data_IF_372122343570
#
_entry.id   IF_372122343570
#
_cell.length_a   1.000
_cell.length_b   1.000
_cell.length_c   1.000
_cell.angle_alpha   90.00
_cell.angle_beta   90.00
_cell.angle_gamma   90.00
#
_symmetry.space_group_name_H-M   'P 1'
#
loop_
_entity.id
_entity.type
_entity.pdbx_description
1 polymer ?
#
# COMPACT_ATOMS: atom_id res chain seq x y z
N UNK A 1 0.12 -9.78 7.26
CA UNK A 1 1.02 -11.14 6.86
C UNK A 1 -0.24 -12.63 7.00
N UNK A 2 -0.40 -12.46 8.16
CA UNK A 2 -1.78 -13.56 8.20
C UNK A 2 -3.01 -13.47 7.46
N UNK A 3 -3.43 -12.43 7.58
CA UNK A 3 -4.03 -12.61 6.28
C UNK A 3 -4.12 -12.97 4.99
N UNK A 4 -2.74 -12.58 4.23
CA UNK A 4 -2.45 -13.04 3.22
C UNK A 4 -2.01 -14.43 3.05
N UNK A 5 -1.75 -15.26 4.28
CA UNK A 5 -1.35 -16.81 4.35
C UNK A 5 -2.84 -17.34 4.18
N UNK A 6 -3.90 -16.62 5.47
CA UNK A 6 -5.39 -17.05 5.15
C UNK A 6 -5.90 -17.08 4.02
N UNK A 7 -5.78 -15.87 3.05
CA UNK A 7 -6.18 -16.13 1.61
C UNK A 7 -5.17 -16.40 0.75
N UNK A 8 -4.21 -17.25 1.17
CA UNK A 8 -3.42 -17.35 -0.39
C UNK A 8 -2.91 -16.62 -0.98
N UNK A 9 -2.38 -14.93 -0.75
CA UNK A 9 -2.84 -14.53 -1.65
C UNK A 9 -1.68 -13.87 -1.59
N UNK A 10 -0.78 -14.15 -2.62
CA UNK A 10 0.62 -13.84 -2.85
C UNK A 10 0.82 -12.61 -3.01
N UNK A 11 -0.19 -11.45 -3.28
CA UNK A 11 -0.61 -10.12 -4.32
C UNK A 11 -0.84 -9.21 -2.51
N UNK A 12 -1.17 -9.99 -1.74
CA UNK A 12 -1.40 -9.46 -0.01
C UNK A 12 0.11 -8.89 0.52
N UNK A 13 0.56 -10.70 0.16
CA UNK A 13 2.11 -10.30 0.98
C UNK A 13 3.37 -9.16 0.16
N UNK A 14 2.93 -9.53 -0.55
CA UNK A 14 3.75 -8.26 -1.23
C UNK A 14 3.61 -6.74 -1.08
N UNK A 15 1.69 -6.48 -1.52
CA UNK A 15 1.14 -5.53 -0.86
C UNK A 15 2.00 -5.41 0.58
N UNK A 16 1.62 -5.75 1.51
CA UNK A 16 2.49 -5.55 2.75
C UNK A 16 3.82 -5.04 2.96
N UNK A 17 4.63 -5.75 2.26
CA UNK A 17 5.87 -5.67 1.92
C UNK A 17 6.05 -3.97 1.23
N UNK A 18 5.76 -3.80 0.69
CA UNK A 18 5.74 -2.41 -0.22
C UNK A 18 5.46 -1.10 0.75
N UNK A 19 4.14 -1.55 1.33
CA UNK A 19 3.20 -0.85 2.31
C UNK A 19 4.54 -0.56 3.46
N UNK A 20 5.37 -1.08 4.00
CA UNK A 20 6.37 -1.21 4.97
C UNK A 20 7.64 -0.70 4.97
N UNK A 21 7.91 -0.86 3.37
CA UNK A 21 8.92 -0.16 2.87
C UNK A 21 8.64 1.54 2.59
N UNK A 22 7.52 1.78 2.41
CA UNK A 22 6.91 2.84 1.71
C UNK A 22 7.10 3.87 3.40
N UNK A 23 6.71 2.89 4.92
CA UNK A 23 6.78 3.61 6.02
C UNK A 23 8.40 3.82 6.64
N UNK A 24 9.29 3.38 5.77
CA UNK A 24 10.80 3.71 5.92
C UNK A 24 11.04 4.87 6.02
N UNK A 25 10.99 5.97 4.94
CA UNK A 25 11.31 7.29 4.59
C UNK A 25 10.14 8.09 5.70
N UNK A 26 9.23 8.13 6.47
CA UNK A 26 8.07 8.80 7.52
C UNK A 26 8.96 8.46 8.67
N UNK A 27 9.46 7.57 8.98
CA UNK A 27 10.27 7.21 10.62
C UNK A 27 11.54 8.25 10.70
N UNK A 28 12.15 8.09 9.44
CA UNK A 28 13.10 8.95 9.12
C UNK A 28 12.84 10.47 8.88
N UNK A 29 11.92 10.98 8.48
CA UNK A 29 11.62 12.13 8.10
C UNK A 29 11.03 12.71 9.33
N UNK A 30 10.06 11.71 10.10
CA UNK A 30 9.67 12.39 11.94
C UNK A 30 10.94 12.43 12.65
N UNK A 31 11.81 11.76 12.80
CA UNK A 31 13.30 12.56 13.80
C UNK A 31 13.31 13.69 13.52
N UNK A 32 13.40 13.82 12.04
CA UNK A 32 13.80 15.71 11.57
C UNK A 32 12.52 16.33 11.67
N UNK A 33 11.92 16.28 11.55
CA UNK A 33 10.28 17.46 12.07
C UNK A 33 10.51 17.43 13.38
N UNK A 34 10.94 16.30 14.28
CA UNK A 34 10.78 16.76 15.74
C UNK A 34 11.62 17.16 16.45
N UNK A 35 13.11 17.32 15.72
CA UNK A 35 14.14 17.70 15.99
C UNK A 35 14.12 19.12 15.86
N UNK A 36 13.83 19.65 14.26
CA UNK A 36 13.44 21.37 13.99
C UNK A 36 12.45 21.71 15.07
N UNK A 37 11.16 21.08 15.55
CA UNK A 37 10.11 21.94 16.14
C UNK A 37 10.49 21.87 17.81
N UNK A 38 11.39 20.91 18.29
CA UNK A 38 12.41 21.61 20.15
C UNK A 38 13.13 22.39 19.74
N UNK A 39 13.73 23.17 18.43
CA UNK A 39 15.10 24.24 18.15
C UNK A 39 13.88 25.38 18.39
N UNK A 40 12.65 25.04 17.45
CA UNK A 40 11.83 26.07 17.33
C UNK A 40 11.09 26.41 18.35
N UNK A 41 11.00 25.30 19.33
CA UNK A 41 10.63 26.21 20.39
C UNK A 41 11.37 26.81 21.57
N UNK A 42 13.19 26.15 21.56
CA UNK A 42 13.52 26.69 22.46
C UNK A 42 14.20 28.21 22.10
N UNK A 43 13.83 28.65 20.71
CA UNK A 43 13.92 29.78 20.46
C UNK A 43 12.55 30.83 20.56
N UNK A 44 11.82 30.27 20.77
CA UNK A 44 10.34 31.02 20.89
C UNK A 44 9.88 31.61 22.42
N UNK A 45 9.83 33.07 22.34
CA UNK A 45 9.62 34.07 23.42
C UNK A 45 8.46 33.93 23.66
N UNK A 46 7.42 34.33 24.72
CA UNK A 46 6.24 34.86 25.27
C UNK A 46 6.06 36.49 25.35
N UNK A 47 5.22 37.02 25.03
CA UNK A 47 5.16 38.50 25.13
C UNK A 47 6.18 39.23 26.15
N UNK A 48 6.36 38.45 27.19
CA UNK A 48 6.89 38.89 28.65
C UNK A 48 8.69 38.36 28.49
N UNK A 49 9.07 37.99 27.58
CA UNK A 49 10.21 37.66 27.12
C UNK A 49 11.16 36.74 27.30
N UNK A 50 9.82 36.05 28.31
CA UNK A 50 10.24 34.44 28.98
C UNK A 50 10.21 33.41 27.83
N UNK A 51 11.10 32.44 27.64
CA UNK A 51 11.22 31.23 26.95
C UNK A 51 9.94 30.37 27.53
N UNK A 52 9.83 30.03 26.52
CA UNK A 52 8.34 29.03 26.51
C UNK A 52 8.47 27.88 27.07
N UNK A 53 9.99 27.37 26.61
CA UNK A 53 10.82 25.82 27.24
C UNK A 53 11.76 26.32 28.28
N UNK A 54 11.68 25.45 28.88
CA UNK A 54 12.95 25.44 30.25
C UNK A 54 14.20 25.09 29.33
N UNK A 55 14.94 26.23 28.77
CA UNK A 55 16.28 26.30 28.65
C UNK A 55 17.15 25.36 28.96
N UNK A 56 17.26 25.17 29.95
CA UNK A 56 18.07 24.64 31.27
C UNK A 56 18.38 23.35 30.53
N UNK A 57 17.60 22.20 30.38
CA UNK A 57 17.56 20.90 30.63
C UNK A 57 17.82 20.52 29.17
N UNK A 58 18.75 19.72 28.80
CA UNK A 58 18.98 19.60 27.32
C UNK A 58 18.19 18.07 27.18
N UNK A 59 16.67 17.97 26.29
CA UNK A 59 16.00 16.91 26.63
C UNK A 59 15.94 16.06 25.76
N UNK A 60 17.40 16.37 24.16
CA UNK A 60 17.63 15.78 22.87
C UNK A 60 17.76 14.76 22.60
N UNK A 61 18.97 14.47 23.89
CA UNK A 61 19.88 13.35 24.12
C UNK A 61 19.12 12.31 24.10
N UNK A 62 18.06 12.16 25.41
CA UNK A 62 17.02 11.34 25.50
C UNK A 62 15.46 11.66 24.38
N UNK A 63 15.28 11.93 23.78
CA UNK A 63 14.27 11.84 22.74
C UNK A 63 15.03 11.33 21.71
N UNK A 64 15.86 11.73 21.49
CA UNK A 64 16.86 11.55 19.93
C UNK A 64 16.78 10.30 19.93
N UNK A 65 17.33 9.53 20.78
CA UNK A 65 17.93 7.85 21.14
C UNK A 65 16.48 7.15 21.43
N UNK A 66 15.18 7.66 21.77
CA UNK A 66 13.86 6.76 21.41
C UNK A 66 13.53 6.99 19.74
N UNK A 67 13.49 8.16 19.61
CA UNK A 67 12.99 8.68 18.23
C UNK A 67 14.05 7.51 16.79
N UNK A 68 15.22 7.11 17.04
CA UNK A 68 15.92 6.52 16.64
C UNK A 68 15.98 4.96 16.09
N UNK A 69 14.63 4.42 17.06
CA UNK A 69 14.15 2.88 17.79
C UNK A 69 13.23 2.65 16.59
N UNK A 70 12.54 3.58 16.25
CA UNK A 70 11.16 3.15 14.98
C UNK A 70 11.93 2.90 13.80
N UNK A 71 12.34 4.11 13.23
CA UNK A 71 12.96 3.53 12.34
C UNK A 71 14.04 2.45 11.62
N UNK A 72 14.90 1.83 12.84
CA UNK A 72 15.28 0.79 12.85
C UNK A 72 15.04 -0.55 13.07
N UNK A 73 13.83 -0.73 13.94
CA UNK A 73 12.46 -1.49 13.73
C UNK A 73 12.06 -2.18 12.84
N UNK A 74 11.26 -0.36 11.94
CA UNK A 74 10.84 -0.95 10.55
C UNK A 74 12.01 -1.16 9.26
N UNK A 75 12.57 -0.63 9.20
CA UNK A 75 14.18 -1.17 8.84
C UNK A 75 14.42 -2.78 8.74
N UNK A 76 14.38 -3.38 9.84
CA UNK A 76 14.56 -4.74 10.18
C UNK A 76 13.42 -5.17 9.93
N UNK A 77 12.08 -5.09 10.24
CA UNK A 77 11.13 -5.20 9.27
C UNK A 77 10.95 -5.20 7.63
N UNK A 78 11.40 -4.63 7.24
CA UNK A 78 11.87 -3.96 5.79
C UNK A 78 12.43 -5.22 4.95
N UNK A 79 13.53 -5.66 6.09
CA UNK A 79 14.27 -6.40 5.50
C UNK A 79 14.20 -7.72 5.63
N UNK A 80 13.36 -8.23 6.47
CA UNK A 80 12.60 -9.70 6.85
C UNK A 80 11.59 -9.75 6.05
N UNK A 81 10.59 -9.29 5.62
CA UNK A 81 9.38 -9.63 4.90
C UNK A 81 9.35 -9.70 3.55
N UNK A 82 10.50 -9.34 2.80
CA UNK A 82 10.75 -9.76 1.46
C UNK A 82 10.98 -10.89 1.51
N UNK A 83 11.58 -11.97 2.30
CA UNK A 83 12.26 -13.03 2.82
C UNK A 83 11.24 -13.81 2.69
N UNK A 84 10.12 -13.46 4.17
CA UNK A 84 8.95 -14.31 3.58
C UNK A 84 8.13 -14.23 2.36
N UNK A 85 7.97 -12.86 1.83
CA UNK A 85 7.17 -13.16 0.91
C UNK A 85 7.95 -13.80 -0.77
N UNK A 86 9.14 -13.89 -0.51
CA UNK A 86 9.50 -14.60 -1.79
C UNK A 86 9.35 -15.93 -1.39
N UNK A 87 9.97 -16.69 0.01
CA UNK A 87 9.32 -18.13 0.23
C UNK A 87 7.50 -18.53 0.16
N UNK A 88 7.37 -17.09 0.37
CA UNK A 88 5.21 -17.75 0.22
C UNK A 88 5.40 -17.69 -1.56
N UNK A 89 6.01 -17.16 -2.29
CA UNK A 89 5.75 -17.02 -3.24
C UNK A 89 5.91 -17.65 -4.32
N UNK A 90 7.04 -18.60 -3.87
CA UNK A 90 7.82 -19.82 -4.17
C UNK A 90 6.74 -21.38 -3.93
N UNK A 91 5.95 -21.33 -2.94
CA UNK A 91 5.35 -22.20 -1.97
C UNK A 91 4.10 -22.05 -2.91
N UNK A 92 2.95 -20.90 -3.21
CA UNK A 92 2.01 -20.79 -4.05
C UNK A 92 2.25 -20.89 -5.19
N UNK A 93 3.61 -20.19 -5.96
CA UNK A 93 3.62 -20.87 -7.18
C UNK A 93 3.75 -22.10 -7.92
N UNK A 94 4.18 -23.09 -7.01
CA UNK A 94 4.12 -24.67 -6.66
C UNK A 94 2.46 -24.67 -6.66
N UNK A 95 2.17 -24.49 -5.91
CA UNK A 95 0.86 -24.64 -5.96
C UNK A 95 -0.54 -24.34 -6.44
N UNK A 96 0.23 -23.32 -7.66
CA UNK A 96 -0.58 -22.89 -8.76
C UNK A 96 -0.43 -23.28 -9.64
N UNK A 97 1.13 -23.59 -10.11
CA UNK A 97 1.32 -24.76 -11.14
C UNK A 97 0.76 -26.16 -11.21
N UNK A 98 0.27 -26.73 -10.24
CA UNK A 98 -0.52 -27.94 -9.91
C UNK A 98 -1.65 -28.14 -10.47
N UNK A 99 -2.79 -26.96 -10.30
CA UNK A 99 -4.16 -26.73 -10.25
C UNK A 99 -4.15 -26.05 -11.38
N UNK A 100 -3.19 -25.72 -12.66
CA UNK A 100 -3.79 -24.78 -13.50
C UNK A 100 -3.83 -25.47 -14.96
N UNK A 101 -4.66 -26.25 -15.46
CA UNK A 101 -4.78 -26.30 -16.56
C UNK A 101 -5.40 -25.45 -17.13
N UNK A 102 -5.67 -24.92 -18.82
CA UNK A 102 -6.46 -24.34 -19.29
C UNK A 102 -6.42 -22.19 -19.16
N UNK A 103 -5.67 -21.67 -20.71
CA UNK A 103 -5.70 -20.36 -21.33
C UNK A 103 -4.95 -19.43 -20.23
N UNK A 104 -3.38 -19.09 -20.65
CA UNK A 104 -2.60 -18.33 -20.61
C UNK A 104 -3.08 -16.71 -20.51
N UNK A 105 -3.97 -16.82 -21.24
CA UNK A 105 -4.39 -15.51 -21.88
C UNK A 105 -5.29 -14.72 -21.07
N UNK A 106 -6.10 -15.66 -19.68
CA UNK A 106 -6.87 -15.38 -19.02
C UNK A 106 -6.26 -15.32 -17.93
N UNK A 107 -5.30 -15.49 -17.48
CA UNK A 107 -4.14 -15.92 -16.71
C UNK A 107 -3.71 -14.29 -16.16
N UNK A 108 -2.76 -13.70 -17.61
CA UNK A 108 -2.42 -12.57 -17.82
C UNK A 108 -3.26 -11.14 -17.57
N UNK A 109 -4.68 -10.91 -17.98
CA UNK A 109 -5.86 -10.93 -17.46
C UNK A 109 -6.33 -10.56 -16.01
N UNK A 110 -6.39 -11.96 -15.25
CA UNK A 110 -6.35 -11.56 -13.83
C UNK A 110 -5.05 -11.18 -13.12
N UNK A 111 -3.86 -11.38 -13.41
CA UNK A 111 -2.88 -10.59 -12.92
C UNK A 111 -2.91 -8.92 -13.30
N UNK A 112 -2.73 -8.67 -14.36
CA UNK A 112 -3.03 -7.17 -14.81
C UNK A 112 -4.14 -6.49 -13.53
N UNK A 113 -5.20 -6.62 -13.52
CA UNK A 113 -6.26 -6.53 -12.65
C UNK A 113 -5.77 -7.00 -11.26
N UNK A 114 -5.06 -7.85 -10.54
CA UNK A 114 -4.45 -7.65 -9.57
C UNK A 114 -3.57 -6.86 -9.13
N UNK A 115 -2.97 -6.85 -9.65
CA UNK A 115 -1.40 -5.89 -9.48
C UNK A 115 -2.21 -4.33 -9.65
N UNK A 116 -3.34 -3.96 -10.53
CA UNK A 116 -4.29 -2.88 -10.63
C UNK A 116 -5.15 -2.57 -9.35
N UNK A 117 -5.24 -3.44 -8.61
CA UNK A 117 -6.14 -3.67 -7.05
C UNK A 117 -5.34 -2.89 -6.26
N UNK A 118 -4.15 -3.94 -6.43
CA UNK A 118 -2.88 -3.37 -5.46
C UNK A 118 -2.39 -2.45 -5.43
N UNK A 119 -2.17 -1.82 -6.52
CA UNK A 119 -1.41 -0.60 -6.44
C UNK A 119 -2.80 0.85 -6.13
N UNK A 120 -3.87 0.16 -6.41
CA UNK A 120 -4.93 1.26 -6.14
C UNK A 120 -4.70 1.36 -4.25
N UNK A 121 -4.84 0.26 -3.59
CA UNK A 121 -5.02 -0.04 -2.18
C UNK A 121 -3.51 0.60 -1.57
N UNK A 122 -2.40 0.59 -2.23
CA UNK A 122 -1.24 1.16 -2.15
C UNK A 122 -1.27 2.61 -2.06
N UNK A 123 -1.96 3.58 -2.91
CA UNK A 123 -2.17 4.88 -3.39
C UNK A 123 -3.03 5.43 -1.94
N UNK A 124 -4.21 4.79 -1.43
CA UNK A 124 -4.79 5.12 -0.10
C UNK A 124 -3.45 5.40 0.33
N UNK A 125 -2.81 4.47 0.78
CA UNK A 125 -1.79 4.66 2.40
C UNK A 125 -0.76 5.83 1.55
N UNK A 126 -0.30 6.21 0.38
CA UNK A 126 0.81 7.04 0.40
C UNK A 126 -0.35 8.41 0.07
N UNK A 127 -1.70 8.39 0.12
CA UNK A 127 -2.43 9.99 -0.23
C UNK A 127 -2.76 10.30 1.09
N UNK A 128 -2.84 9.22 2.18
CA UNK A 128 -3.72 9.83 4.03
C UNK A 128 -1.99 10.03 4.36
N UNK A 129 -0.69 9.12 4.02
CA UNK A 129 0.39 9.84 4.59
C UNK A 129 0.67 11.35 4.01
N UNK A 130 0.80 11.05 2.90
CA UNK A 130 1.30 12.41 1.62
C UNK A 130 0.57 13.83 2.87
N UNK A 131 -1.24 13.41 2.87
CA UNK A 131 -2.13 14.48 3.50
C UNK A 131 -1.65 15.02 4.84
N UNK A 132 -1.41 13.93 5.69
CA UNK A 132 -0.66 14.03 6.94
C UNK A 132 0.50 15.01 7.41
N UNK A 133 1.07 14.57 6.01
CA UNK A 133 2.69 14.89 6.69
C UNK A 133 2.66 16.67 5.58
N UNK A 134 1.29 17.03 5.13
CA UNK A 134 0.91 18.24 4.49
C UNK A 134 0.25 19.47 5.58
N UNK A 135 -1.12 18.72 5.97
CA UNK A 135 -1.91 19.23 6.48
C UNK A 135 -1.46 19.82 8.15
N UNK A 136 -0.34 19.21 8.78
CA UNK A 136 0.04 18.84 10.12
C UNK A 136 1.21 20.10 10.04
N UNK A 137 2.39 19.40 9.24
CA UNK A 137 3.92 20.48 9.72
C UNK A 137 3.67 21.74 8.55
N UNK A 138 3.65 21.40 7.30
CA UNK A 138 3.39 22.24 6.12
C UNK A 138 2.17 23.33 6.28
N UNK A 139 1.10 22.97 6.42
CA UNK A 139 -0.26 24.11 6.87
C UNK A 139 0.23 25.05 8.25
N UNK A 140 0.64 24.37 9.68
CA UNK A 140 0.49 24.46 10.65
C UNK A 140 -0.70 23.95 11.42
N UNK A 141 -1.41 22.93 10.92
CA UNK A 141 -2.78 22.44 11.41
C UNK A 141 -4.26 23.22 11.16
N UNK A 142 -4.87 23.06 12.04
CA UNK A 142 -6.31 23.84 12.07
C UNK A 142 -6.16 25.36 12.48
N UNK A 143 -5.34 25.17 13.37
CA UNK A 143 -4.70 26.95 14.12
C UNK A 143 -4.27 27.62 13.17
N UNK A 144 -2.89 27.70 12.05
CA UNK A 144 -2.68 28.47 11.28
C UNK A 144 -3.23 27.75 9.70
N UNK A 145 -3.07 26.91 9.20
CA UNK A 145 -3.67 26.47 7.45
C UNK A 145 -5.32 27.22 7.63
N UNK A 146 -6.08 27.74 8.54
CA UNK A 146 -7.67 28.08 8.58
C UNK A 146 -8.19 27.50 6.99
N UNK A 147 -8.74 27.68 6.09
CA UNK A 147 -9.70 27.44 4.93
C UNK A 147 -8.67 26.30 4.48
N UNK A 148 -7.49 26.57 4.32
CA UNK A 148 -6.57 25.72 2.97
C UNK A 148 -6.33 24.18 3.58
N UNK A 149 -6.36 23.67 5.14
CA UNK A 149 -6.73 22.55 5.72
C UNK A 149 -7.96 22.04 5.66
N UNK A 150 -8.95 22.77 5.70
CA UNK A 150 -10.06 22.05 6.12
C UNK A 150 -10.49 21.32 3.88
N UNK A 151 -9.98 22.64 3.30
CA UNK A 151 -9.94 22.07 1.99
C UNK A 151 -9.11 20.99 1.52
N UNK A 152 -7.75 20.83 1.99
CA UNK A 152 -7.15 19.55 1.74
C UNK A 152 -7.52 18.43 2.01
N UNK A 153 -8.07 18.27 3.44
CA UNK A 153 -8.86 17.04 4.21
C UNK A 153 -10.00 16.64 3.60
N UNK A 154 -10.73 17.61 3.14
CA UNK A 154 -11.98 17.15 2.17
C UNK A 154 -11.77 16.68 0.87
N UNK A 155 -10.24 17.01 0.17
CA UNK A 155 -9.64 16.39 -1.24
C UNK A 155 -9.59 15.06 -0.56
N UNK A 156 -8.85 14.48 0.41
CA UNK A 156 -8.43 13.26 0.63
C UNK A 156 -9.93 12.79 1.20
N UNK A 157 -10.83 12.98 1.24
CA UNK A 157 -11.88 11.88 1.42
C UNK A 157 -12.49 11.82 -0.10
N UNK A 158 -12.68 12.76 -0.90
CA UNK A 158 -12.90 12.29 -2.29
C UNK A 158 -11.58 11.94 -3.07
N UNK A 159 -10.65 11.87 -2.92
CA UNK A 159 -9.76 11.22 -3.72
C UNK A 159 -9.15 9.36 -3.17
N UNK A 160 -10.06 9.31 -1.30
CA UNK A 160 -10.41 8.15 -1.07
C UNK A 160 -11.30 7.31 -1.75
N UNK A 161 -12.64 8.10 -1.91
CA UNK A 161 -13.93 7.66 -2.24
C UNK A 161 -13.45 7.32 -4.14
N UNK A 162 -12.89 8.31 -4.91
CA UNK A 162 -12.29 8.06 -6.02
C UNK A 162 -11.54 6.28 -6.42
N UNK A 163 -10.80 5.82 -5.44
CA UNK A 163 -10.05 4.95 -5.28
C UNK A 163 -10.97 3.85 -4.81
N UNK A 164 -12.07 4.08 -3.87
CA UNK A 164 -12.74 2.83 -3.76
C UNK A 164 -13.68 2.49 -5.00
N UNK A 165 -14.22 3.50 -5.81
CA UNK A 165 -14.65 3.58 -6.96
C UNK A 165 -14.20 2.72 -8.34
N UNK A 166 -12.62 3.35 -8.16
CA UNK A 166 -12.06 2.75 -9.62
C UNK A 166 -11.91 1.09 -8.73
N UNK A 167 -11.73 1.13 -7.96
CA UNK A 167 -11.62 -0.65 -7.84
C UNK A 167 -13.24 -1.51 -8.05
N UNK A 168 -13.97 -0.77 -7.17
CA UNK A 168 -15.49 -1.50 -8.12
C UNK A 168 -15.43 -1.67 -9.03
N UNK A 169 -15.71 -0.41 -10.09
CA UNK A 169 -16.00 -0.56 -11.53
C UNK A 169 -14.74 -1.28 -12.36
N UNK A 170 -13.59 -1.10 -11.69
CA UNK A 170 -12.44 -2.14 -12.24
C UNK A 170 -13.10 -3.88 -11.82
N UNK A 171 -13.81 -4.28 -11.06
CA UNK A 171 -14.65 -5.74 -10.96
C UNK A 171 -15.71 -5.71 -11.69
N UNK A 172 -16.59 -4.65 -12.10
CA UNK A 172 -17.29 -4.49 -12.74
C UNK A 172 -17.39 -4.53 -14.38
N UNK A 173 -16.32 -4.61 -14.92
CA UNK A 173 -15.56 -4.31 -16.29
C UNK A 173 -16.43 -3.41 -16.70
N UNK A 174 -16.81 -2.12 -16.43
CA UNK A 174 -17.89 -0.90 -16.70
C UNK A 174 -16.30 0.06 -17.78
N UNK A 175 -16.80 0.08 -18.74
CA UNK A 175 -15.32 0.51 -19.55
C UNK A 175 -15.77 2.04 -19.27
N UNK A 176 -17.04 2.75 -19.12
CA UNK A 176 -16.93 4.71 -18.55
C UNK A 176 -16.75 4.43 -17.42
N UNK A 177 -17.05 3.71 -16.34
CA UNK A 177 -16.70 4.09 -15.02
C UNK A 177 -14.83 3.85 -15.10
N UNK A 178 -14.42 3.12 -15.71
CA UNK A 178 -12.62 2.80 -15.66
C UNK A 178 -11.90 4.38 -16.05
N UNK A 179 -12.89 4.58 -17.48
CA UNK A 179 -12.53 5.75 -18.37
C UNK A 179 -12.28 6.68 -17.29
N UNK A 180 -13.48 6.90 -16.74
CA UNK A 180 -13.82 8.19 -15.44
C UNK A 180 -12.31 8.66 -14.59
N UNK A 181 -12.50 6.72 -13.99
CA UNK A 181 -11.58 6.84 -13.08
C UNK A 181 -10.01 7.15 -13.47
N UNK A 182 -9.59 7.12 -14.49
CA UNK A 182 -8.54 7.08 -15.25
C UNK A 182 -8.21 8.78 -15.42
N UNK A 183 -9.13 9.57 -16.13
CA UNK A 183 -9.39 11.01 -15.69
C UNK A 183 -9.13 11.54 -14.08
N UNK A 184 -9.98 10.79 -13.24
CA UNK A 184 -9.42 11.02 -11.89
C UNK A 184 -7.89 11.00 -10.97
N UNK A 185 -7.29 9.93 -11.55
CA UNK A 185 -6.36 9.43 -11.10
C UNK A 185 -5.44 10.31 -12.59
N UNK A 186 -5.13 11.67 -13.20
CA UNK A 186 -4.63 12.10 -13.87
C UNK A 186 -4.98 13.25 -12.96
N UNK A 187 -5.97 13.76 -13.01
CA UNK A 187 -6.09 14.93 -11.89
C UNK A 187 -5.62 14.83 -10.43
N UNK A 188 -5.74 14.02 -10.22
CA UNK A 188 -4.90 13.62 -8.89
C UNK A 188 -3.56 13.55 -9.19
N UNK A 189 -2.80 12.93 -9.66
CA UNK A 189 -1.64 13.19 -10.37
C UNK A 189 -0.94 14.62 -10.70
N UNK A 190 -1.94 15.59 -11.17
CA UNK A 190 -1.65 17.23 -11.61
C UNK A 190 -1.56 17.70 -10.19
N UNK A 191 -2.58 17.35 -9.28
CA UNK A 191 -2.71 17.75 -8.06
C UNK A 191 -1.51 17.91 -7.18
N UNK A 192 -0.68 16.82 -6.99
CA UNK A 192 -0.24 15.83 -6.50
C UNK A 192 1.27 16.83 -6.73
N UNK A 193 1.44 17.14 -7.93
CA UNK A 193 2.24 17.41 -8.58
C UNK A 193 2.70 19.21 -8.56
N UNK A 194 1.02 20.13 -8.29
CA UNK A 194 1.27 21.32 -8.01
C UNK A 194 1.61 21.29 -6.75
N UNK A 195 1.01 20.66 -5.52
CA UNK A 195 1.53 20.69 -4.02
C UNK A 195 2.58 20.55 -4.36
N UNK A 196 3.73 20.00 -4.46
CA UNK A 196 4.58 19.51 -4.27
C UNK A 196 5.63 20.85 -4.51
N UNK A 197 5.11 21.38 -5.83
CA UNK A 197 6.03 22.42 -6.73
C UNK A 197 5.52 23.45 -5.64
N UNK A 198 4.08 24.32 -5.73
CA UNK A 198 3.94 25.43 -4.99
C UNK A 198 4.59 25.28 -3.19
N UNK A 199 4.50 24.01 -2.96
CA UNK A 199 5.35 24.00 -1.55
C UNK A 199 6.78 24.32 -1.55
N UNK A 200 7.41 24.24 -2.35
CA UNK A 200 9.06 24.51 -2.42
C UNK A 200 9.05 26.20 -3.49
N UNK A 201 8.12 26.66 -3.87
CA UNK A 201 8.22 28.12 -4.62
C UNK A 201 7.91 28.71 -3.59
N UNK A 202 7.01 28.68 -2.70
CA UNK A 202 6.58 29.44 -0.96
C UNK A 202 8.03 29.76 -0.62
N UNK A 203 8.61 30.82 -0.08
CA UNK A 203 9.54 31.39 0.80
C UNK A 203 8.40 30.92 1.87
N UNK A 204 7.75 31.65 2.62
CA UNK A 204 7.15 31.46 3.46
C UNK A 204 6.81 29.85 3.97
N UNK A 205 7.07 29.37 3.32
CA UNK A 205 7.01 27.78 3.67
C UNK A 205 8.14 27.09 4.17
N UNK A 206 9.04 27.36 2.90
CA UNK A 206 10.18 27.29 3.10
C UNK A 206 11.39 27.28 4.19
N UNK A 207 10.53 28.04 5.61
CA UNK A 207 11.74 27.86 6.64
C UNK A 207 11.58 26.78 7.59
N UNK A 208 11.71 25.88 7.33
CA UNK A 208 11.43 24.15 7.73
C UNK A 208 11.83 22.80 6.92
N UNK A 209 12.63 22.38 7.40
CA UNK A 209 12.94 20.93 7.19
C UNK A 209 12.01 20.02 7.33
N UNK A 210 10.66 20.06 7.46
CA UNK A 210 9.99 19.45 7.14
C UNK A 210 9.27 19.31 6.01
N UNK A 211 9.48 20.88 4.53
CA UNK A 211 9.59 20.40 3.24
C UNK A 211 10.15 19.08 2.76
N UNK A 212 11.39 18.75 2.90
CA UNK A 212 12.00 18.54 2.71
C UNK A 212 11.52 17.01 2.50
N UNK A 213 10.89 16.67 3.79
CA UNK A 213 10.16 15.17 4.20
C UNK A 213 8.50 15.12 3.11
N UNK A 214 7.92 16.56 3.05
CA UNK A 214 6.66 16.67 2.23
C UNK A 214 7.63 16.09 0.93
N UNK A 215 8.47 16.54 -0.03
CA UNK A 215 8.89 16.42 -0.92
C UNK A 215 8.98 15.11 -1.25
N UNK A 216 9.70 14.35 -0.51
CA UNK A 216 10.39 12.86 -0.55
C UNK A 216 9.23 11.97 -0.86
N UNK A 217 8.82 12.32 -0.02
CA UNK A 217 6.56 11.89 0.16
C UNK A 217 5.73 11.80 -1.17
N UNK A 218 6.17 13.20 -1.27
CA UNK A 218 5.07 13.55 -2.90
C UNK A 218 6.00 12.80 -4.26
N UNK A 219 7.20 12.55 -3.70
CA UNK A 219 7.96 12.34 -5.09
C UNK A 219 7.10 10.80 -5.40
N UNK A 220 7.15 10.29 -3.92
CA UNK A 220 6.92 8.61 -3.96
C UNK A 220 5.66 8.23 -4.03
N UNK A 221 4.23 9.54 -3.50
CA UNK A 221 3.18 9.32 -3.91
C UNK A 221 3.53 9.62 -5.78
N UNK A 222 3.68 10.30 -6.42
CA UNK A 222 3.79 10.29 -8.06
C UNK A 222 3.86 9.10 -8.60
N UNK A 223 4.93 8.92 -8.02
CA UNK A 223 5.59 7.37 -8.66
C UNK A 223 4.43 6.77 -8.65
N UNK A 224 3.59 6.03 -7.71
CA UNK A 224 2.90 5.58 -7.27
C UNK A 224 1.74 5.52 -8.31
N UNK A 225 0.67 6.66 -7.91
CA UNK A 225 0.30 6.89 -9.01
C UNK A 225 -0.24 6.97 -10.58
N UNK A 226 1.19 7.52 -11.20
CA UNK A 226 1.27 6.88 -12.39
C UNK A 226 1.10 5.49 -12.65
N UNK A 227 2.31 4.71 -11.87
CA UNK A 227 1.81 3.29 -12.29
C UNK A 227 0.41 2.90 -12.23
N UNK A 228 -0.03 3.23 -11.21
CA UNK A 228 -1.55 2.78 -11.37
C UNK A 228 -2.18 3.31 -12.24
N UNK A 229 -1.95 4.00 -12.90
CA UNK A 229 -2.74 5.36 -14.17
C UNK A 229 -2.61 4.28 -14.88
N UNK A 230 -0.89 3.43 -15.66
CA UNK A 230 -0.65 2.94 -16.13
C UNK A 230 -1.85 1.42 -16.01
N UNK A 231 -0.89 0.89 -14.88
CA UNK A 231 -1.83 -0.60 -14.99
C UNK A 231 -3.76 -0.19 -15.07
N UNK A 232 -4.26 0.66 -14.91
CA UNK A 232 -5.79 1.35 -15.35
C UNK A 232 -5.87 1.31 -17.01
N UNK A 233 -4.92 1.92 -16.95
CA UNK A 233 -5.04 1.62 -18.81
C UNK A 233 -5.07 0.24 -19.45
N UNK A 234 -4.07 -0.59 -18.97
CA UNK A 234 -3.78 -2.01 -19.65
C UNK A 234 -4.98 -2.75 -19.13
N UNK A 235 -6.12 -2.22 -18.04
CA UNK A 235 -6.91 -3.49 -17.40
C UNK A 235 -8.30 -2.98 -18.44
N UNK A 236 -8.15 -0.99 -18.66
CA UNK A 236 -9.07 -0.63 -19.94
C UNK A 236 -9.27 -1.42 -21.35
N UNK A 237 -7.96 -1.45 -21.52
CA UNK A 237 -7.69 -1.85 -23.27
C UNK A 237 -8.00 -3.77 -23.09
N UNK A 238 -8.09 -4.30 -22.30
CA UNK A 238 -7.83 -5.82 -21.77
C UNK A 238 -9.48 -6.61 -21.44
N UNK A 239 -10.11 -5.52 -21.26
CA UNK A 239 -12.17 -5.95 -20.82
C UNK A 239 -12.43 -6.17 -22.27
N UNK A 240 -11.94 -7.13 -22.74
CA UNK A 240 -12.33 -7.93 -24.47
C UNK A 240 -12.11 -9.12 -24.11
N UNK A 241 -11.61 -9.74 -23.00
CA UNK A 241 -11.45 -11.12 -22.68
C UNK A 241 -12.45 -11.67 -21.70
N UNK A 242 -13.95 -11.23 -21.46
CA UNK A 242 -14.73 -11.72 -21.02
C UNK A 242 -14.47 -12.18 -19.08
N UNK A 243 -14.37 -11.53 -18.17
CA UNK A 243 -13.94 -11.65 -17.27
C UNK A 243 -14.86 -11.93 -15.88
N UNK A 244 -16.44 -11.33 -16.64
CA UNK A 244 -17.16 -11.11 -15.80
C UNK A 244 -18.05 -12.96 -15.92
N UNK A 245 -17.89 -12.94 -16.70
CA UNK A 245 -18.43 -14.51 -17.21
C UNK A 245 -18.00 -16.23 -16.32
N UNK A 246 -16.35 -15.11 -15.62
CA UNK A 246 -15.49 -16.51 -14.91
C UNK A 246 -15.53 -16.17 -13.41
N UNK A 247 -15.59 -14.90 -13.47
CA UNK A 247 -15.39 -14.28 -11.77
C UNK A 247 -16.56 -14.71 -10.91
N UNK A 248 -17.94 -14.36 -11.46
CA UNK A 248 -19.56 -14.37 -11.52
C UNK A 248 -19.13 -16.35 -11.15
N UNK A 249 -18.62 -17.40 -11.68
CA UNK A 249 -18.41 -18.74 -11.71
C UNK A 249 -18.01 -19.21 -10.37
N UNK A 250 -17.13 -18.48 -9.66
CA UNK A 250 -16.30 -18.42 -9.20
C UNK A 250 -16.55 -17.57 -7.62
N UNK A 251 -17.13 -17.07 -7.59
CA UNK A 251 -18.48 -16.11 -6.55
C UNK A 251 -19.01 -17.18 -6.03
N UNK A 252 -20.03 -18.06 -6.88
CA UNK A 252 -20.98 -18.91 -6.78
C UNK A 252 -20.54 -20.41 -6.42
N UNK A 253 -19.20 -20.44 -6.51
CA UNK A 253 -17.98 -21.67 -6.21
C UNK A 253 -17.60 -21.63 -5.07
N UNK A 254 -17.47 -20.61 -4.31
CA UNK A 254 -16.96 -19.85 -3.18
C UNK A 254 -18.28 -19.91 -1.87
N UNK A 255 -18.70 -21.75 -1.46
CA UNK A 255 -19.52 -21.50 -0.60
C UNK A 255 -18.71 -22.22 0.55
N UNK A 256 -18.78 -21.43 1.67
CA UNK A 256 -18.32 -21.55 2.70
C UNK A 256 -18.33 -22.94 3.28
N UNK A 257 -19.55 -23.52 3.07
CA UNK A 257 -19.93 -25.22 3.38
C UNK A 257 -19.37 -26.51 1.98
N UNK A 258 -18.78 -26.05 1.25
CA UNK A 258 -18.31 -26.70 0.40
C UNK A 258 -17.01 -26.74 0.81
N UNK A 259 -15.89 -25.73 0.77
CA UNK A 259 -13.94 -25.93 1.44
C UNK A 259 -14.43 -26.47 2.94
N UNK A 260 -15.77 -26.99 3.68
CA UNK A 260 -15.71 -27.84 4.56
C UNK A 260 -15.83 -28.92 4.74
N UNK A 261 -16.33 -29.37 3.25
CA UNK A 261 -16.72 -30.65 2.59
C UNK A 261 -15.09 -31.41 2.76
N UNK A 262 -14.17 -30.56 1.52
CA UNK A 262 -13.07 -30.53 0.85
C UNK A 262 -11.95 -30.70 1.87
N UNK A 263 -12.43 -30.20 3.25
CA UNK A 263 -11.33 -30.63 4.08
C UNK A 263 -11.68 -32.13 5.14
N UNK A 264 -13.06 -32.53 4.89
CA UNK A 264 -13.22 -33.51 5.73
C UNK A 264 -12.99 -34.57 4.53
N UNK A 265 -13.06 -34.30 3.47
CA UNK A 265 -12.39 -35.66 2.18
C UNK A 265 -11.13 -35.39 2.28
N UNK A 266 -9.99 -35.22 2.59
CA UNK A 266 -9.02 -34.60 2.47
C UNK A 266 -8.44 -35.46 3.93
N UNK A 267 -9.18 -35.73 4.69
CA UNK A 267 -8.92 -36.51 6.28
C UNK A 267 -8.93 -38.04 5.96
N UNK A 268 -9.74 -38.28 5.08
CA UNK A 268 -10.35 -39.51 4.99
C UNK A 268 -9.43 -40.64 4.20
N UNK A 269 -8.70 -40.30 3.58
CA UNK A 269 -7.62 -40.47 2.64
C UNK A 269 -6.84 -41.34 3.70
N UNK A 270 -7.20 -42.98 3.89
CA UNK A 270 -6.75 -43.98 4.31
C UNK A 270 -5.75 -44.37 3.14
N UNK A 271 -4.25 -43.94 3.53
CA UNK A 271 -3.40 -44.50 3.01
C UNK A 271 -2.87 -46.50 2.41
N UNK A 272 -3.68 -46.84 2.05
CA UNK A 272 -3.92 -48.72 1.93
C UNK A 272 -2.32 -48.47 0.53
N UNK A 273 -1.67 -48.95 1.69
CA UNK A 273 -0.13 -48.85 0.83
C UNK A 273 -0.34 -50.72 -0.52
N UNK A 274 -0.48 -50.11 -1.13
CA UNK A 274 -0.19 -51.29 -2.33
C UNK A 274 0.66 -51.73 -2.50
N UNK A 275 1.25 -53.39 -1.27
CA UNK A 275 2.18 -54.06 -1.56
C UNK A 275 2.85 -53.96 -3.43
N UNK A 276 4.00 -53.94 -3.46
CA UNK A 276 4.63 -54.29 -4.90
C UNK A 276 4.76 -55.60 -4.78
N UNK A 277 3.89 -55.91 -6.01
CA UNK A 277 4.36 -57.79 -6.01
C UNK A 277 6.01 -58.01 -6.32
N UNK A 278 6.27 -58.85 -5.42
CA UNK A 278 7.92 -59.42 -5.66
C UNK A 278 7.97 -60.10 -7.01
N UNK A 279 9.28 -60.30 -7.08
CA UNK A 279 9.92 -60.86 -8.80
C UNK A 279 9.86 -62.18 -8.27
N UNK A 280 9.10 -63.19 -7.96
CA UNK A 280 8.91 -64.18 -8.26
C UNK A 280 7.63 -65.57 -8.36
N UNK A 281 7.42 -65.13 -10.17
CA UNK A 281 6.77 -66.50 -10.50
C UNK A 281 6.58 -65.75 -12.02
N UNK A 282 7.99 -65.96 -12.43
CA UNK A 282 8.28 -66.43 -13.83
C UNK A 282 8.83 -68.06 -13.99
N UNK A 283 8.18 -68.71 -13.53
CA UNK A 283 8.72 -70.67 -14.60
C UNK A 283 7.34 -71.45 -14.10
N UNK A 284 6.36 -71.22 -14.50
CA UNK A 284 5.86 -72.46 -14.61
C UNK A 284 4.66 -72.36 -15.88
#
# INVERSE_FOLDING_TARGET
MWDAIRLRSTAQAVLACVINAGFLPLAISQRRDIAEAIESFKTSTDSNGDHLVNTDMDIWPVIGKILLVIPIIIAVCTLILPISAWYLKQYFSWQSYRNVGADAKMRKIRIIHHIFVMLAKMDIYFIICFDMVFCFPVLGGLRSGGTDFIVNLALLGVALTVIAVSIMFSKSENRIGMCFSIVMYLAMLGYLLYLVIDAQLDERRRSGGSIDSFTAFGCMGILSIFMTTIFAVLCLRNFFGGLKEHLGKHEEAWDPHASAKDFELGNDINFEYKSVPGVRDLDS
#
